data_IF_334658218477
#
_entry.id   IF_334658218477
#
_cell.length_a   1.000
_cell.length_b   1.000
_cell.length_c   1.000
_cell.angle_alpha   90.00
_cell.angle_beta   90.00
_cell.angle_gamma   90.00
#
_symmetry.space_group_name_H-M   'P 1'
#
loop_
_entity.id
_entity.type
_entity.pdbx_description
1 polymer ?
#
# COMPACT_ATOMS: atom_id res chain seq x y z
N UNK A 1 -28.12 3.24 39.16
CA UNK A 1 -28.05 2.91 37.61
C UNK A 1 -26.71 3.66 36.94
N UNK A 2 -25.67 4.08 36.59
CA UNK A 2 -24.37 5.11 36.47
C UNK A 2 -24.60 4.35 35.07
N UNK A 3 -25.79 4.62 33.82
CA UNK A 3 -25.03 4.61 32.41
C UNK A 3 -23.87 4.44 31.96
N UNK A 4 -22.89 3.46 31.48
CA UNK A 4 -22.29 2.63 30.88
C UNK A 4 -22.26 3.82 29.39
N UNK A 5 -21.44 4.57 29.16
CA UNK A 5 -20.98 5.23 27.85
C UNK A 5 -20.05 4.29 27.50
N UNK A 6 -20.40 3.71 26.37
CA UNK A 6 -20.23 2.49 24.94
C UNK A 6 -18.64 3.92 24.84
N UNK A 7 -17.62 3.06 25.18
CA UNK A 7 -16.28 4.01 24.44
C UNK A 7 -16.51 3.19 22.97
N UNK A 8 -16.92 4.25 22.51
CA UNK A 8 -16.35 3.48 20.98
C UNK A 8 -15.03 3.53 20.91
N UNK A 9 -14.87 2.20 20.97
CA UNK A 9 -13.77 1.55 20.50
C UNK A 9 -12.97 2.30 19.68
N UNK A 10 -12.05 3.27 20.08
CA UNK A 10 -11.45 4.34 18.78
C UNK A 10 -10.77 3.17 18.18
N UNK A 11 -10.99 3.63 16.24
CA UNK A 11 -10.31 2.63 15.71
C UNK A 11 -8.92 3.16 15.39
N UNK A 12 -8.03 1.55 15.46
CA UNK A 12 -6.66 2.18 14.91
C UNK A 12 -6.66 2.57 13.38
N UNK A 13 -5.44 3.03 12.73
CA UNK A 13 -5.09 3.45 11.41
C UNK A 13 -5.56 3.22 10.69
N UNK A 14 -6.56 4.09 9.70
CA UNK A 14 -7.16 3.43 8.37
C UNK A 14 -6.04 4.20 7.22
N UNK A 15 -5.57 3.42 6.02
CA UNK A 15 -5.10 3.93 5.04
C UNK A 15 -5.41 3.97 3.71
N UNK A 16 -5.29 4.72 2.86
CA UNK A 16 -5.34 4.93 1.64
C UNK A 16 -3.73 4.60 0.98
N UNK A 17 -3.83 4.30 -0.15
CA UNK A 17 -2.83 3.90 -1.21
C UNK A 17 -3.31 4.53 -2.38
N UNK A 18 -2.09 5.49 -2.64
CA UNK A 18 -1.95 6.27 -3.65
C UNK A 18 -0.89 5.89 -4.75
N UNK A 19 -1.11 5.44 -5.94
CA UNK A 19 0.15 5.20 -6.81
C UNK A 19 0.17 6.05 -7.47
N UNK A 20 1.64 6.79 -8.17
CA UNK A 20 2.01 7.66 -9.10
C UNK A 20 2.75 6.67 -9.74
N UNK A 21 1.93 5.88 -10.53
CA UNK A 21 2.28 5.16 -11.71
C UNK A 21 3.59 6.59 -12.65
N UNK A 22 4.66 6.06 -13.01
CA UNK A 22 5.59 7.14 -13.37
C UNK A 22 5.71 6.48 -14.75
N UNK A 23 4.40 6.56 -15.43
CA UNK A 23 4.75 6.45 -16.84
C UNK A 23 4.49 7.69 -17.08
N UNK A 24 5.34 8.18 -17.55
CA UNK A 24 5.28 9.72 -18.05
C UNK A 24 5.99 9.67 -19.47
N UNK A 25 5.56 8.68 -20.22
CA UNK A 25 5.80 8.46 -21.67
C UNK A 25 4.60 8.09 -22.43
N UNK A 26 4.00 9.42 -23.53
CA UNK A 26 3.47 9.20 -24.57
C UNK A 26 4.04 9.13 -25.71
N UNK A 27 4.16 7.50 -25.96
CA UNK A 27 5.04 7.18 -27.04
C UNK A 27 4.16 6.91 -27.61
N UNK A 28 4.06 8.01 -28.88
CA UNK A 28 3.84 7.84 -30.22
C UNK A 28 4.38 6.70 -31.25
N UNK A 29 5.06 5.77 -30.76
CA UNK A 29 5.71 4.73 -31.20
C UNK A 29 6.20 4.02 -30.13
N UNK A 30 5.65 2.16 -30.72
CA UNK A 30 6.42 1.21 -29.46
C UNK A 30 6.95 0.74 -29.34
N UNK A 31 7.52 1.21 -27.84
CA UNK A 31 8.46 1.15 -26.48
C UNK A 31 7.97 -0.13 -25.86
N UNK A 32 8.94 -1.31 -26.05
CA UNK A 32 9.05 -1.72 -24.64
C UNK A 32 9.49 -1.72 -23.25
N UNK A 33 8.33 -1.56 -22.38
CA UNK A 33 9.33 -1.52 -20.81
C UNK A 33 9.33 -2.63 -20.29
N UNK A 34 10.53 -2.96 -19.47
CA UNK A 34 10.64 -4.64 -18.89
C UNK A 34 10.08 -4.48 -17.36
N UNK A 35 9.74 -5.83 -17.43
CA UNK A 35 9.22 -6.33 -15.71
C UNK A 35 10.12 -5.59 -14.82
N UNK A 36 11.02 -5.07 -14.51
CA UNK A 36 12.01 -4.55 -13.67
C UNK A 36 11.51 -2.67 -13.38
N UNK A 37 10.45 -2.50 -13.54
CA UNK A 37 10.37 -0.82 -13.56
C UNK A 37 9.31 -0.73 -12.05
N UNK A 38 9.96 -0.32 -10.85
CA UNK A 38 8.90 -0.16 -9.77
C UNK A 38 8.09 0.76 -10.35
N UNK A 39 7.16 0.53 -9.42
CA UNK A 39 5.99 1.31 -9.13
C UNK A 39 5.74 2.62 -7.89
N UNK A 40 6.26 3.48 -7.97
CA UNK A 40 6.04 4.86 -6.74
C UNK A 40 4.88 4.94 -6.16
N UNK A 41 4.61 4.35 -5.02
CA UNK A 41 3.72 4.09 -4.40
C UNK A 41 3.69 5.88 -3.07
N UNK A 42 2.68 5.93 -2.79
CA UNK A 42 2.32 5.98 -1.21
C UNK A 42 1.09 5.67 -0.47
N UNK A 43 1.46 5.39 1.00
CA UNK A 43 -0.19 5.47 1.22
C UNK A 43 0.20 6.10 2.69
N UNK A 44 -1.28 6.98 3.05
CA UNK A 44 -1.57 7.61 3.95
C UNK A 44 -2.49 7.24 4.39
N UNK A 45 -2.37 7.19 6.11
CA UNK A 45 -3.07 6.97 6.95
C UNK A 45 -4.31 8.57 7.53
N UNK A 46 -5.10 7.98 7.96
CA UNK A 46 -5.71 8.93 8.80
C UNK A 46 -5.34 9.38 10.29
N UNK A 47 -4.44 8.41 10.52
CA UNK A 47 -3.67 8.71 12.04
C UNK A 47 -2.23 8.21 11.32
N UNK A 48 -0.99 8.78 13.00
CA UNK A 48 -0.18 8.49 12.96
C UNK A 48 -0.13 6.68 13.22
N UNK A 49 0.81 6.15 12.38
CA UNK A 49 1.48 4.58 12.71
C UNK A 49 3.12 4.52 12.82
N UNK A 50 2.95 3.41 14.00
CA UNK A 50 4.46 3.11 14.36
C UNK A 50 4.47 1.42 14.33
N UNK A 51 6.03 1.76 13.48
CA UNK A 51 6.75 0.80 13.11
C UNK A 51 5.93 0.62 11.65
N UNK A 52 5.68 1.00 11.12
CA UNK A 52 5.32 0.69 9.23
C UNK A 52 6.39 0.07 8.91
N UNK A 53 6.02 -0.92 8.09
CA UNK A 53 6.83 -1.31 6.77
C UNK A 53 6.43 -2.22 6.05
N UNK A 54 7.28 -2.91 5.05
CA UNK A 54 6.68 -3.95 3.83
C UNK A 54 5.94 -4.85 4.32
N UNK A 55 6.47 -5.41 5.08
CA UNK A 55 6.06 -7.04 5.89
C UNK A 55 4.80 -6.63 6.55
N UNK A 56 4.05 -5.69 6.38
CA UNK A 56 2.50 -5.62 7.17
C UNK A 56 1.43 -5.34 5.99
N UNK A 57 1.69 -5.54 4.90
CA UNK A 57 0.91 -5.64 3.28
C UNK A 57 1.00 -7.83 3.29
N UNK A 58 -0.28 -7.54 2.90
CA UNK A 58 -0.64 -8.92 2.19
C UNK A 58 -0.22 -8.59 1.05
N UNK A 59 0.29 -9.52 0.09
CA UNK A 59 0.68 -9.54 -1.35
C UNK A 59 0.91 -10.99 -1.58
N UNK A 60 0.71 -11.22 -3.30
CA UNK A 60 1.44 -12.31 -3.75
C UNK A 60 2.45 -12.66 -3.95
N UNK A 61 2.92 -13.87 -3.98
CA UNK A 61 4.08 -14.02 -3.69
C UNK A 61 5.25 -14.18 -4.27
N UNK A 62 4.84 -13.43 -5.45
CA UNK A 62 5.84 -12.68 -6.97
C UNK A 62 6.22 -11.20 -6.81
N UNK A 63 5.06 -10.53 -6.10
CA UNK A 63 4.81 -9.43 -5.87
C UNK A 63 6.64 -9.09 -4.75
N UNK A 64 7.17 -7.54 -4.89
CA UNK A 64 7.98 -7.01 -4.42
C UNK A 64 7.34 -5.76 -3.84
N UNK A 65 7.52 -5.87 -2.46
CA UNK A 65 7.54 -4.10 -2.02
C UNK A 65 8.71 -3.48 -1.21
N UNK A 66 9.33 -2.72 -1.60
CA UNK A 66 10.92 -2.02 -1.07
C UNK A 66 10.68 -0.92 -1.17
N UNK A 67 12.05 -0.37 -0.18
CA UNK A 67 12.38 0.89 -0.78
C UNK A 67 11.27 1.71 0.31
N UNK A 68 10.79 0.87 1.37
CA UNK A 68 9.74 1.80 2.32
C UNK A 68 9.94 2.93 3.26
N UNK A 69 9.64 4.27 3.14
CA UNK A 69 10.11 5.68 3.69
C UNK A 69 9.13 5.95 4.22
N UNK A 70 9.32 6.37 5.53
CA UNK A 70 8.46 7.46 6.14
C UNK A 70 8.72 8.85 5.77
N UNK A 71 7.49 9.54 5.17
CA UNK A 71 7.77 11.26 4.49
C UNK A 71 7.21 11.75 5.60
N UNK A 72 6.27 11.38 6.70
CA UNK A 72 5.39 12.30 7.44
C UNK A 72 4.69 10.75 8.83
N UNK A 73 4.36 11.53 9.90
CA UNK A 73 4.16 10.40 10.45
C UNK A 73 2.57 9.70 10.35
N UNK A 74 2.13 10.05 9.37
CA UNK A 74 0.77 8.88 8.76
C UNK A 74 1.03 8.81 7.39
N UNK A 75 2.29 8.81 7.06
CA UNK A 75 2.51 9.07 5.35
C UNK A 75 3.73 8.06 4.97
N UNK A 76 3.55 7.57 4.01
CA UNK A 76 5.21 6.63 3.58
C UNK A 76 4.72 6.47 2.34
N UNK A 77 6.09 6.43 1.44
CA UNK A 77 6.29 5.99 0.13
C UNK A 77 7.21 4.75 0.12
N UNK A 78 6.66 3.80 -1.02
CA UNK A 78 7.25 2.46 -1.11
C UNK A 78 7.50 2.18 -3.03
N UNK A 79 8.42 1.20 -3.01
CA UNK A 79 8.01 1.09 -4.45
C UNK A 79 7.50 -0.53 -4.16
N UNK A 80 6.84 -1.07 -5.58
CA UNK A 80 6.42 -2.18 -5.82
C UNK A 80 6.73 -2.78 -6.78
N UNK A 81 6.98 -3.81 -7.02
CA UNK A 81 7.83 -4.53 -8.39
C UNK A 81 6.99 -5.82 -8.38
N UNK A 82 6.80 -6.34 -9.64
CA UNK A 82 6.48 -8.18 -9.96
C UNK A 82 7.67 -8.95 -10.49
N UNK A 83 7.56 -10.00 -9.80
CA UNK A 83 8.42 -10.91 -10.72
C UNK A 83 8.06 -11.53 -11.98
N UNK A 84 6.86 -11.77 -12.62
CA UNK A 84 5.96 -12.49 -12.95
C UNK A 84 5.07 -11.51 -14.18
N UNK A 85 3.56 -11.96 -14.65
CA UNK A 85 3.08 -11.63 -15.32
C UNK A 85 1.71 -11.77 -14.82
N UNK A 86 1.37 -10.58 -13.77
CA UNK A 86 0.30 -10.64 -13.12
C UNK A 86 -0.36 -9.39 -12.90
N UNK A 87 -1.83 -9.45 -12.44
CA UNK A 87 -2.67 -8.77 -11.83
C UNK A 87 -2.06 -9.06 -10.59
N UNK A 88 -1.69 -8.18 -9.86
CA UNK A 88 -0.61 -7.72 -8.31
C UNK A 88 -1.99 -6.75 -7.14
N UNK A 89 -2.53 -7.63 -6.58
CA UNK A 89 -3.13 -7.03 -5.73
C UNK A 89 -2.32 -6.73 -4.25
N UNK A 90 -2.28 -6.10 -3.68
CA UNK A 90 -1.27 -5.78 -1.97
C UNK A 90 -2.73 -4.81 -1.55
N UNK A 91 -2.86 -5.10 -0.07
CA UNK A 91 -3.43 -4.74 1.32
C UNK A 91 -3.07 -4.71 2.36
N UNK A 92 -3.57 -4.22 3.78
CA UNK A 92 -2.97 -4.16 4.62
C UNK A 92 -4.19 -4.84 5.57
N UNK A 93 -3.96 -5.88 6.06
CA UNK A 93 -5.06 -6.94 6.75
C UNK A 93 -5.27 -5.96 8.20
N UNK A 94 -6.77 -6.40 8.07
CA UNK A 94 -7.32 -6.08 10.14
C UNK A 94 -5.82 -5.70 10.71
N UNK A 95 -6.03 -5.39 11.79
CA UNK A 95 -4.84 -5.92 13.27
C UNK A 95 -3.26 -5.82 12.97
N UNK A 96 -2.90 -5.46 11.51
CA UNK A 96 -1.41 -5.18 11.51
C UNK A 96 -0.93 -3.91 11.74
N UNK A 97 -1.49 -2.55 11.41
CA UNK A 97 -1.42 -1.43 11.78
C UNK A 97 -1.89 -0.38 12.65
N UNK A 98 -0.68 -0.13 13.45
CA UNK A 98 -1.11 0.38 14.73
C UNK A 98 -0.72 1.96 15.19
N UNK A 99 -1.43 2.61 15.73
CA UNK A 99 -0.84 3.95 16.24
C UNK A 99 -0.04 4.12 17.35
N UNK A 100 0.37 5.03 18.18
CA UNK A 100 1.25 5.32 19.36
C UNK A 100 0.09 4.77 20.69
N UNK A 101 -1.10 4.70 20.28
CA UNK A 101 -2.03 4.47 21.81
C UNK A 101 -1.95 2.83 21.42
N UNK A 102 -1.50 1.68 20.70
CA UNK A 102 -1.48 0.89 20.90
C UNK A 102 -2.73 0.01 19.99
N UNK A 103 -3.35 1.22 19.16
CA UNK A 103 -4.72 0.52 18.76
C UNK A 103 -4.47 0.30 17.65
N UNK A 104 -4.57 -1.22 16.91
CA UNK A 104 -4.89 -1.92 15.30
C UNK A 104 -6.16 -1.24 14.65
N UNK A 105 -5.84 -1.04 13.10
CA UNK A 105 -6.60 -0.94 12.42
C UNK A 105 -8.08 -1.99 12.43
N UNK A 106 -8.86 -2.17 12.44
CA UNK A 106 -10.34 -2.71 12.83
C UNK A 106 -10.75 -3.47 11.26
N UNK A 107 -10.32 -2.99 10.06
CA UNK A 107 -10.92 -3.07 8.57
C UNK A 107 -9.64 -3.49 8.06
N UNK A 108 -9.72 -4.48 7.04
CA UNK A 108 -8.65 -3.99 5.46
C UNK A 108 -8.82 -2.76 4.68
N UNK A 109 -7.52 -2.29 5.15
CA UNK A 109 -7.57 -0.85 4.18
C UNK A 109 -6.27 -1.56 3.54
N UNK A 110 -5.26 0.38 2.52
CA UNK A 110 -4.76 0.35 1.77
C UNK A 110 -4.70 -0.67 0.61
N UNK A 111 -5.97 -0.86 0.23
CA UNK A 111 -6.02 -2.13 -1.16
C UNK A 111 -5.62 -0.99 -2.10
N UNK A 112 -4.74 -1.61 -3.27
CA UNK A 112 -4.49 -1.72 -4.27
C UNK A 112 -4.00 -2.52 -5.11
N UNK A 113 -4.65 -2.20 -6.65
CA UNK A 113 -4.46 -3.10 -7.68
C UNK A 113 -3.58 -2.68 -8.54
N UNK A 114 -2.49 -3.35 -9.63
CA UNK A 114 -1.86 -3.23 -10.31
C UNK A 114 -1.95 -4.34 -11.61
N UNK A 115 -1.66 -4.21 -12.85
CA UNK A 115 -1.03 -5.08 -13.96
C UNK A 115 0.00 -4.95 -14.39
N UNK A 116 0.98 -6.08 -13.83
CA UNK A 116 2.41 -5.60 -14.52
C UNK A 116 2.00 -6.49 -15.88
N UNK A 117 2.84 -6.56 -17.28
CA UNK A 117 2.53 -6.75 -18.43
C UNK A 117 4.15 -7.45 -19.02
N UNK A 118 4.27 -8.33 -19.15
CA UNK A 118 5.92 -8.79 -19.87
C UNK A 118 6.13 -8.12 -20.88
N UNK A 119 5.16 -7.54 -21.88
CA UNK A 119 4.91 -7.03 -22.97
C UNK A 119 4.03 -5.85 -23.31
N UNK A 120 4.44 -4.68 -23.46
CA UNK A 120 3.16 -3.62 -23.26
C UNK A 120 1.97 -4.85 -24.10
N UNK A 121 1.02 -4.41 -24.07
CA UNK A 121 -0.22 -5.12 -25.00
C UNK A 121 0.18 -4.42 -26.46
N UNK A 122 -0.20 -4.94 -27.69
CA UNK A 122 0.21 -4.91 -28.47
C UNK A 122 -1.19 -3.97 -29.21
#
# INVERSE_FOLDING_TARGET
RLQGVAATASSGPIGTVNALATQTRQYSSTVAVAYVDPVNCTVQFDQDVVNFGAGLFWKDPDTRIFNVEQIQPSSYRFQVASLSSANVTIYIPTGTVRNAAGQTNNDTTAFFNFHFYAHPPA
#
